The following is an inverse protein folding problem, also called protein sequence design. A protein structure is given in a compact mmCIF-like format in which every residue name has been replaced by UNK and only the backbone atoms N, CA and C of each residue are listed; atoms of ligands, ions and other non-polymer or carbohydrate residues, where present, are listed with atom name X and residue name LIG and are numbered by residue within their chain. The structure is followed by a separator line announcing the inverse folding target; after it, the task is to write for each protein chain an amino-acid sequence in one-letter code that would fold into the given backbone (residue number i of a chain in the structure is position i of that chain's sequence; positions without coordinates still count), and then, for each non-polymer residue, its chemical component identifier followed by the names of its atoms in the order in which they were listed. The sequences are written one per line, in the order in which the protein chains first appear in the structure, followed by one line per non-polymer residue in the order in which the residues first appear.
data_IF_819877278463
#
_entry.id   IF_819877278463
#
_cell.length_a   1.000
_cell.length_b   1.000
_cell.length_c   1.000
_cell.angle_alpha   90.00
_cell.angle_beta   90.00
_cell.angle_gamma   90.00
#
_symmetry.space_group_name_H-M   'P 1'
#
loop_
_entity.id
_entity.type
_entity.pdbx_description
1 polymer ?
#
# COMPACT_ATOMS: atom_id res chain seq x y z
N UNK A 1 -22.74 21.45 3.20
CA UNK A 1 -21.73 21.23 2.42
C UNK A 1 -21.61 21.23 0.99
N UNK A 2 -21.37 21.92 0.13
CA UNK A 2 -21.77 21.93 -1.10
C UNK A 2 -20.39 21.10 -1.48
N UNK A 3 -20.64 19.50 -2.50
CA UNK A 3 -19.85 18.69 -3.12
C UNK A 3 -19.13 19.07 -4.15
N UNK A 4 -18.00 19.72 -4.27
CA UNK A 4 -17.65 20.05 -5.66
C UNK A 4 -18.14 18.57 -6.61
N UNK A 5 -18.44 19.06 -7.86
CA UNK A 5 -19.10 17.80 -8.97
C UNK A 5 -17.06 17.09 -9.10
N UNK A 6 -17.01 16.25 -9.54
CA UNK A 6 -16.00 15.40 -10.20
C UNK A 6 -15.88 16.01 -11.43
N UNK A 7 -16.58 17.05 -12.42
CA UNK A 7 -16.24 17.18 -13.59
C UNK A 7 -15.50 19.09 -13.04
N UNK A 8 -15.44 19.33 -12.06
CA UNK A 8 -14.60 20.71 -11.78
C UNK A 8 -13.48 20.22 -11.43
N UNK A 9 -12.97 18.93 -11.05
CA UNK A 9 -11.69 18.57 -10.36
C UNK A 9 -10.51 18.80 -11.52
N UNK A 10 -10.84 19.34 -12.64
CA UNK A 10 -10.11 19.54 -13.60
C UNK A 10 -9.44 18.12 -14.11
N UNK A 11 -9.69 16.78 -13.69
CA UNK A 11 -9.34 15.43 -13.61
C UNK A 11 -9.59 14.88 -15.25
N UNK A 12 -8.44 13.82 -15.70
CA UNK A 12 -8.59 13.40 -16.76
C UNK A 12 -9.69 12.74 -17.36
N UNK A 13 -10.03 11.71 -18.23
CA UNK A 13 -11.16 11.41 -19.15
C UNK A 13 -11.10 9.72 -17.87
N UNK A 14 -9.65 9.64 -17.64
CA UNK A 14 -9.62 7.96 -17.26
C UNK A 14 -9.65 7.86 -15.77
N UNK A 15 -9.39 9.28 -15.30
CA UNK A 15 -9.48 9.27 -13.61
C UNK A 15 -10.28 10.16 -13.26
N UNK A 16 -11.38 10.61 -13.90
CA UNK A 16 -12.73 10.48 -13.57
C UNK A 16 -13.42 9.75 -13.37
N UNK A 17 -13.18 8.47 -14.60
CA UNK A 17 -13.70 7.37 -14.66
C UNK A 17 -13.71 6.34 -13.63
N UNK A 18 -12.16 6.04 -13.33
CA UNK A 18 -12.09 5.52 -11.46
C UNK A 18 -12.69 6.03 -10.32
N UNK A 19 -12.36 7.94 -10.16
CA UNK A 19 -12.99 8.59 -9.06
C UNK A 19 -14.87 7.52 -9.35
N UNK A 20 -15.48 7.86 -9.98
CA UNK A 20 -16.68 7.94 -10.44
C UNK A 20 -16.52 6.35 -10.23
N UNK A 21 -15.91 5.58 -10.37
CA UNK A 21 -16.29 3.76 -10.54
C UNK A 21 -15.98 3.25 -8.69
N UNK A 22 -15.07 4.22 -8.30
CA UNK A 22 -14.91 3.77 -6.24
C UNK A 22 -15.86 4.93 -5.83
N UNK A 23 -16.84 5.85 -6.04
CA UNK A 23 -18.12 6.35 -5.56
C UNK A 23 -18.91 5.61 -5.67
N UNK A 24 -19.28 4.82 -7.10
CA UNK A 24 -20.26 4.34 -7.39
C UNK A 24 -19.88 2.55 -6.94
N UNK A 25 -19.09 1.99 -6.61
CA UNK A 25 -18.59 0.93 -5.21
C UNK A 25 -18.80 1.34 -4.23
N UNK A 26 -18.48 2.51 -3.15
CA UNK A 26 -18.84 2.71 -2.08
C UNK A 26 -20.45 3.16 -2.02
N UNK A 27 -21.06 3.89 -2.89
CA UNK A 27 -22.78 3.72 -2.95
C UNK A 27 -23.21 2.20 -3.12
N UNK A 28 -22.73 1.42 -3.82
CA UNK A 28 -23.55 0.01 -4.03
C UNK A 28 -23.59 -0.65 -2.40
N UNK A 29 -23.05 -0.51 -1.39
CA UNK A 29 -22.47 -0.71 -0.35
C UNK A 29 -23.59 -0.32 1.04
N UNK A 30 -24.15 0.75 0.49
CA UNK A 30 -25.48 1.44 1.59
C UNK A 30 -26.34 0.89 2.58
N UNK A 31 -26.44 -0.73 2.56
CA UNK A 31 -27.00 -1.62 3.49
C UNK A 31 -26.63 -2.53 4.04
N UNK A 32 -24.98 -1.84 4.96
CA UNK A 32 -24.33 -3.17 5.56
C UNK A 32 -23.20 -2.07 6.34
N UNK A 33 -23.81 -1.40 7.77
CA UNK A 33 -22.78 -0.55 8.55
C UNK A 33 -21.44 -1.40 9.26
N UNK A 34 -21.65 -2.62 8.20
CA UNK A 34 -19.75 -3.42 8.87
C UNK A 34 -18.85 -3.51 7.79
N UNK A 35 -19.69 -3.07 6.63
CA UNK A 35 -17.89 -2.92 5.49
C UNK A 35 -17.26 -1.46 5.57
N UNK A 36 -18.16 -0.43 5.90
CA UNK A 36 -17.47 0.89 5.87
C UNK A 36 -16.51 0.72 7.26
N UNK A 37 -16.85 0.12 8.56
CA UNK A 37 -15.63 -0.10 9.80
C UNK A 37 -14.61 -0.54 9.36
N UNK A 38 -14.26 -1.46 7.98
CA UNK A 38 -13.15 -2.36 7.72
C UNK A 38 -11.95 -1.38 6.93
N UNK A 39 -12.96 -0.46 6.38
CA UNK A 39 -11.89 0.18 5.16
C UNK A 39 -10.86 1.17 6.36
N UNK A 40 -11.81 1.88 7.11
CA UNK A 40 -10.84 2.37 8.46
C UNK A 40 -10.37 2.15 9.18
N UNK A 41 -10.60 0.53 9.57
CA UNK A 41 -9.66 0.03 10.78
C UNK A 41 -8.51 -0.86 10.25
N UNK A 42 -8.23 -0.75 8.63
CA UNK A 42 -7.13 -0.95 8.35
C UNK A 42 -6.06 0.22 7.23
N UNK A 43 -5.50 0.86 8.25
CA UNK A 43 -4.58 1.52 7.95
C UNK A 43 -3.06 1.22 7.41
N UNK A 44 -3.91 0.47 6.36
CA UNK A 44 -2.99 -0.23 5.14
C UNK A 44 -3.51 0.49 4.24
N UNK A 45 -2.94 1.85 3.51
CA UNK A 45 -2.83 2.46 2.42
C UNK A 45 -2.33 1.24 1.19
N UNK A 46 -2.95 0.97 0.72
CA UNK A 46 -2.94 0.07 -0.63
C UNK A 46 -1.52 0.48 -1.17
N UNK A 47 -0.12 0.55 -0.45
CA UNK A 47 0.90 1.51 -1.65
C UNK A 47 1.09 0.75 -2.19
N UNK A 48 -0.37 0.39 -3.40
CA UNK A 48 0.48 0.23 -4.98
C UNK A 48 1.21 0.81 -6.12
N UNK A 49 2.33 0.55 -6.50
CA UNK A 49 3.34 1.04 -7.12
C UNK A 49 2.35 1.71 -8.24
N UNK A 50 1.19 1.28 -8.74
CA UNK A 50 0.40 1.99 -9.75
C UNK A 50 -0.17 3.25 -9.24
N UNK A 51 -0.56 2.98 -8.18
CA UNK A 51 -1.09 4.61 -6.91
C UNK A 51 -0.37 5.57 -6.85
N UNK A 52 0.65 4.66 -6.64
CA UNK A 52 2.12 5.96 -6.25
C UNK A 52 2.45 6.81 -7.49
N UNK A 53 2.65 5.67 -8.78
CA UNK A 53 3.00 6.28 -9.69
C UNK A 53 1.71 7.15 -10.38
N UNK A 54 0.38 7.05 -10.33
CA UNK A 54 -0.54 7.95 -10.01
C UNK A 54 -0.10 9.27 -9.74
N UNK A 55 -0.33 9.12 -8.43
CA UNK A 55 -0.02 10.46 -7.13
C UNK A 55 1.33 11.08 -7.80
N UNK A 56 2.19 10.74 -8.32
CA UNK A 56 3.50 11.11 -8.55
C UNK A 56 2.98 12.57 -10.30
N UNK A 57 2.57 11.68 -11.39
CA UNK A 57 1.90 11.98 -12.34
C UNK A 57 1.29 13.66 -12.08
N UNK A 58 -0.04 12.80 -11.18
CA UNK A 58 -0.64 13.96 -10.71
C UNK A 58 0.00 15.42 -9.69
N UNK A 59 1.13 15.26 -9.26
CA UNK A 59 1.79 15.99 -8.22
C UNK A 59 2.75 16.73 -9.38
N UNK A 60 2.79 16.34 -10.94
CA UNK A 60 3.78 16.97 -12.01
C UNK A 60 3.00 17.71 -12.38
N UNK A 61 1.40 17.18 -13.03
CA UNK A 61 0.60 18.01 -13.25
C UNK A 61 0.08 19.48 -12.28
N UNK A 62 0.24 19.03 -10.72
CA UNK A 62 -0.40 20.24 -10.21
C UNK A 62 0.66 21.34 -10.18
N UNK A 63 1.99 20.44 -9.98
CA UNK A 63 3.30 21.86 -10.53
C UNK A 63 3.29 22.70 -11.76
N UNK A 64 2.99 22.08 -12.38
CA UNK A 64 2.68 22.53 -13.77
C UNK A 64 1.77 23.83 -14.15
N UNK A 65 0.36 23.28 -13.40
CA UNK A 65 -0.94 24.29 -13.09
C UNK A 65 -0.73 25.12 -11.93
N UNK A 66 0.41 24.97 -11.01
CA UNK A 66 0.61 25.88 -10.33
C UNK A 66 1.55 27.17 -10.94
N UNK A 67 2.87 26.21 -11.74
CA UNK A 67 3.13 27.75 -12.48
C UNK A 67 2.83 28.72 -13.30
N UNK A 68 1.77 27.85 -14.13
CA UNK A 68 0.98 28.83 -15.39
C UNK A 68 0.09 29.62 -14.35
N UNK A 69 -0.28 29.15 -13.72
CA UNK A 69 -1.25 30.07 -12.83
C UNK A 69 -0.76 31.42 -12.01
N UNK A 70 0.56 30.73 -11.66
CA UNK A 70 1.52 31.71 -10.87
C UNK A 70 1.88 33.38 -11.85
N UNK A 71 2.52 32.71 -13.12
CA UNK A 71 3.58 33.35 -14.32
C UNK A 71 2.08 34.30 -15.07
N UNK A 72 0.44 33.97 -14.97
CA UNK A 72 -0.62 34.46 -15.47
C UNK A 72 -0.43 35.63 -14.14
N UNK A 73 -0.52 35.30 -12.72
CA UNK A 73 -0.21 36.51 -12.52
C UNK A 73 1.05 37.46 -11.98
N UNK A 74 2.18 37.00 -12.14
CA UNK A 74 2.87 38.03 -12.38
C UNK A 74 3.07 38.59 -14.07
N UNK A 75 2.53 37.93 -14.93
CA UNK A 75 2.08 38.71 -15.95
C UNK A 75 1.29 40.19 -16.03
N UNK A 76 0.28 39.97 -14.92
CA UNK A 76 -0.99 40.76 -14.82
C UNK A 76 -0.32 41.84 -13.38
N UNK A 77 1.07 41.68 -12.61
CA UNK A 77 1.17 42.71 -11.51
C UNK A 77 2.22 43.60 -12.29
N UNK A 78 2.44 44.89 -11.77
CA UNK A 78 3.27 46.26 -12.18
C UNK A 78 4.39 46.30 -11.29
N UNK A 79 5.08 45.24 -11.04
CA UNK A 79 5.85 45.50 -9.31
C UNK A 79 7.16 45.43 -9.66
N UNK A 80 8.08 45.99 -9.03
CA UNK A 80 9.47 46.31 -9.96
C UNK A 80 10.15 44.88 -9.92
N UNK A 81 11.12 45.36 -11.16
CA UNK A 81 11.93 43.84 -11.44
C UNK A 81 12.78 43.31 -10.10
N UNK A 82 13.18 44.00 -9.76
CA UNK A 82 13.75 43.41 -7.99
C UNK A 82 12.85 42.15 -7.14
N UNK A 83 11.84 42.75 -7.28
CA UNK A 83 10.33 41.57 -6.44
C UNK A 83 10.23 40.21 -7.46
N UNK A 84 10.33 40.53 -8.51
CA UNK A 84 10.13 39.42 -9.90
C UNK A 84 11.27 38.48 -9.55
N UNK A 85 12.57 38.89 -9.80
CA UNK A 85 13.46 38.02 -9.85
C UNK A 85 13.14 37.02 -8.80
N UNK A 86 13.54 37.93 -7.53
CA UNK A 86 13.65 37.31 -6.22
C UNK A 86 12.36 35.97 -6.00
N UNK A 87 11.38 36.67 -6.22
CA UNK A 87 9.93 35.50 -6.35
C UNK A 87 10.32 34.18 -7.66
N UNK A 88 11.31 34.74 -8.47
CA UNK A 88 11.81 33.39 -9.69
C UNK A 88 12.30 32.25 -9.58
N UNK A 89 13.10 33.17 -8.07
CA UNK A 89 14.51 31.92 -7.85
C UNK A 89 13.98 31.19 -6.16
N UNK A 90 13.06 32.10 -5.68
CA UNK A 90 12.15 31.34 -4.50
C UNK A 90 11.64 30.05 -5.02
N UNK A 91 10.64 30.21 -6.49
CA UNK A 91 10.18 29.35 -7.23
C UNK A 91 11.03 28.07 -8.19
N UNK A 92 11.92 28.55 -8.51
CA UNK A 92 13.09 27.09 -8.79
C UNK A 92 13.04 26.15 -7.92
N UNK A 93 13.53 27.09 -6.43
CA UNK A 93 13.80 26.76 -5.22
C UNK A 93 12.60 25.33 -4.87
N UNK A 94 11.45 25.50 -5.09
CA UNK A 94 10.23 24.95 -4.09
C UNK A 94 10.02 24.49 -5.45
N UNK A 95 9.91 24.32 -6.66
CA UNK A 95 9.94 23.50 -7.70
C UNK A 95 10.94 21.89 -7.67
N UNK A 96 12.18 22.36 -7.66
CA UNK A 96 13.22 21.87 -7.11
C UNK A 96 13.18 20.88 -5.93
N UNK A 97 13.06 21.20 -4.54
CA UNK A 97 12.75 20.73 -3.84
C UNK A 97 11.32 19.84 -4.06
N UNK A 98 10.16 20.01 -4.35
CA UNK A 98 9.07 19.02 -4.62
C UNK A 98 9.71 18.17 -5.12
N UNK A 99 10.39 18.02 -6.44
CA UNK A 99 10.92 17.21 -7.29
C UNK A 99 11.31 16.45 -6.33
N UNK A 100 12.56 16.61 -5.47
CA UNK A 100 13.73 15.87 -4.92
C UNK A 100 12.53 14.74 -3.92
N UNK A 101 11.59 15.67 -3.33
CA UNK A 101 10.56 14.92 -2.64
C UNK A 101 9.88 14.34 -2.80
N UNK A 102 9.50 14.31 -4.12
CA UNK A 102 8.66 13.31 -5.22
C UNK A 102 9.30 11.81 -5.03
N UNK A 103 10.52 11.90 -5.89
CA UNK A 103 12.06 11.21 -5.97
C UNK A 103 12.01 10.44 -4.86
N UNK A 104 12.45 11.21 -3.87
CA UNK A 104 12.89 10.66 -2.31
C UNK A 104 11.67 9.22 -1.76
N UNK A 105 10.48 10.06 -1.98
CA UNK A 105 9.39 9.14 -1.45
C UNK A 105 8.99 8.14 -2.40
N UNK A 106 9.14 8.05 -3.83
CA UNK A 106 9.36 7.21 -4.61
C UNK A 106 10.05 5.87 -4.37
N UNK A 107 11.67 6.40 -4.24
CA UNK A 107 12.37 5.12 -3.97
C UNK A 107 12.30 4.91 -2.88
N UNK A 108 11.83 5.57 -1.54
CA UNK A 108 11.51 5.21 -0.29
C UNK A 108 10.25 4.14 -0.23
N UNK A 109 9.27 4.06 -0.87
CA UNK A 109 8.44 3.33 -1.27
C UNK A 109 8.77 1.70 -1.97
N UNK A 110 9.77 2.15 -3.07
CA UNK A 110 10.21 1.04 -3.78
C UNK A 110 11.09 0.19 -2.81
N UNK A 111 11.83 0.76 -2.00
CA UNK A 111 12.55 -0.08 -0.50
C UNK A 111 11.44 -0.72 0.01
N UNK A 112 11.11 -0.35 0.82
CA UNK A 112 10.01 -0.73 1.71
C UNK A 112 9.21 -1.79 0.69
N UNK A 113 8.77 -1.65 -0.66
CA UNK A 113 8.30 -3.01 -1.15
C UNK A 113 8.76 -4.25 -1.21
N UNK A 114 9.98 -3.77 -1.76
CA UNK A 114 11.05 -4.79 -1.71
C UNK A 114 11.57 -5.66 -0.10
N UNK A 115 11.32 -4.77 1.14
CA UNK A 115 11.39 -5.33 2.03
C UNK A 115 10.13 -6.54 2.42
N UNK A 116 9.17 -6.00 2.18
CA UNK A 116 8.01 -6.37 2.32
C UNK A 116 7.91 -8.00 1.20
N UNK A 117 8.13 -7.98 0.36
CA UNK A 117 8.48 -9.39 -0.49
C UNK A 117 9.51 -10.14 0.27
N UNK A 118 10.30 -9.65 0.60
CA UNK A 118 11.05 -10.76 1.32
C UNK A 118 10.60 -11.31 2.52
N UNK A 119 10.03 -10.64 3.18
CA UNK A 119 9.53 -11.02 4.34
C UNK A 119 8.46 -11.55 4.26
N UNK A 120 7.25 -11.82 3.46
CA UNK A 120 6.35 -12.50 2.83
C UNK A 120 7.54 -14.13 2.26
N UNK A 121 8.09 -14.09 1.58
CA UNK A 121 8.77 -15.10 1.14
C UNK A 121 9.58 -16.13 2.22
N UNK A 122 9.69 -15.42 3.54
CA UNK A 122 10.36 -15.91 4.67
C UNK A 122 9.48 -16.44 5.38
N UNK A 123 8.01 -15.56 5.43
CA UNK A 123 6.68 -16.29 6.24
C UNK A 123 6.58 -18.06 5.10
N UNK A 124 6.60 -17.31 3.90
CA UNK A 124 5.92 -18.92 3.55
C UNK A 124 6.92 -20.03 3.52
N UNK A 125 8.46 -19.77 3.60
CA UNK A 125 9.20 -20.89 4.09
C UNK A 125 8.68 -21.39 5.51
N UNK A 126 8.59 -20.34 6.20
CA UNK A 126 8.28 -21.19 7.84
C UNK A 126 7.11 -21.80 8.19
N UNK A 127 5.98 -21.19 7.16
CA UNK A 127 5.15 -22.51 6.72
C UNK A 127 5.41 -23.75 6.41
N UNK A 128 5.99 -23.75 5.11
CA UNK A 128 6.25 -24.70 4.62
C UNK A 128 7.21 -25.54 5.59
N UNK A 129 7.81 -25.13 6.34
CA UNK A 129 8.93 -26.16 7.81
C UNK A 129 8.16 -26.40 9.26
N UNK A 130 7.27 -25.67 9.01
CA UNK A 130 5.68 -26.05 9.87
C UNK A 130 5.22 -27.43 9.17
N UNK A 131 4.70 -27.47 8.18
CA UNK A 131 3.71 -28.71 7.56
C UNK A 131 4.88 -29.22 7.47
N UNK A 132 6.07 -29.15 7.42
CA UNK A 132 7.21 -30.90 7.46
C UNK A 132 7.62 -31.21 8.87
N UNK A 133 7.58 -30.26 9.74
CA UNK A 133 7.10 -30.97 11.63
C UNK A 133 5.97 -31.30 11.84
N UNK A 134 4.68 -31.57 11.10
CA UNK A 134 3.69 -32.03 11.09
C UNK A 134 3.71 -33.30 10.74
N UNK A 135 4.23 -33.78 9.38
CA UNK A 135 4.46 -34.90 8.90
C UNK A 135 5.69 -35.42 10.05
N UNK A 136 6.62 -34.86 10.66
CA UNK A 136 7.55 -35.49 11.48
C UNK A 136 7.01 -35.97 12.73
N UNK A 137 6.08 -35.03 13.36
CA UNK A 137 5.28 -35.45 14.87
C UNK A 137 4.18 -36.60 14.35
N UNK A 138 3.52 -36.38 13.22
CA UNK A 138 2.80 -37.93 12.89
C UNK A 138 3.48 -39.19 12.71
N UNK A 139 4.66 -39.03 12.20
CA UNK A 139 5.64 -40.18 12.66
C UNK A 139 6.05 -40.47 13.78
N UNK A 140 6.55 -40.00 14.45
CA UNK A 140 6.99 -40.23 16.19
C UNK A 140 5.43 -40.49 17.40
N UNK A 141 4.44 -39.99 16.77
CA UNK A 141 2.77 -40.23 16.66
C UNK A 141 2.93 -41.72 16.72
N UNK A 142 3.07 -42.18 14.94
CA UNK A 142 2.80 -43.52 14.89
C UNK A 142 4.01 -44.46 15.95
N UNK A 143 5.21 -44.33 15.98
CA UNK A 143 6.40 -44.75 16.58
C UNK A 143 5.46 -45.19 17.92
N UNK A 144 4.83 -44.01 18.89
CA UNK A 144 4.56 -44.11 19.76
C UNK A 144 3.13 -45.65 20.19
N UNK A 145 2.42 -45.21 19.07
CA UNK A 145 1.47 -46.44 19.03
C UNK A 145 1.89 -47.82 18.99
N UNK A 146 2.83 -47.96 18.49
CA UNK A 146 3.93 -49.31 17.85
C UNK A 146 4.39 -49.97 19.47
N UNK A 147 4.84 -48.93 20.15
CA UNK A 147 5.48 -48.83 21.43
C UNK A 147 4.69 -49.16 22.53
N UNK A 148 3.30 -48.63 22.54
CA UNK A 148 2.21 -49.08 23.61
C UNK A 148 1.92 -50.69 22.89
N UNK A 149 1.41 -50.97 21.72
CA UNK A 149 1.60 -51.98 21.41
C UNK A 149 2.47 -53.73 21.69
N UNK A 150 3.70 -53.06 21.68
CA UNK A 150 4.88 -54.01 21.95
C UNK A 150 4.64 -54.14 23.73
N UNK A 151 4.55 -52.99 24.63
CA UNK A 151 4.52 -53.28 26.33
C UNK A 151 3.12 -54.09 26.32
N UNK A 152 2.13 -54.02 25.52
CA UNK A 152 0.85 -54.62 26.16
C UNK A 152 1.22 -56.13 26.00
N UNK A 153 2.08 -56.53 24.26
CA UNK A 153 2.24 -58.12 24.10
C UNK A 153 3.06 -58.48 25.54
N UNK A 154 4.45 -57.62 26.20
CA UNK A 154 5.22 -57.91 27.02
C UNK A 154 4.37 -58.29 28.23
N UNK A 155 3.27 -57.26 28.73
CA UNK A 155 2.52 -57.61 29.59
C UNK A 155 1.84 -58.70 29.84
N UNK A 156 0.87 -59.01 28.77
CA UNK A 156 0.54 -60.56 28.33
C UNK A 156 1.43 -61.89 28.76
N UNK A 157 2.44 -61.46 28.01
CA UNK A 157 3.64 -62.54 28.14
C UNK A 157 4.26 -62.87 29.67
N UNK A 158 4.57 -61.78 30.66
CA UNK A 158 4.24 -61.94 32.15
C UNK A 158 3.61 -62.05 32.68
N UNK A 159 2.39 -62.33 32.26
CA UNK A 159 0.65 -62.62 33.12
C UNK A 159 0.72 -64.05 32.62
N UNK A 160 1.69 -64.98 32.00
CA UNK A 160 1.80 -66.54 31.47
C UNK A 160 3.22 -67.69 32.18
N UNK A 161 4.03 -66.17 32.23
CA UNK A 161 5.02 -67.09 32.67
C UNK A 161 4.97 -67.02 34.26
#
# INVERSE_FOLDING_TARGET
MSAIPVSELGLNATESRYLQQQIAASQQGSNSSRAASRASSQGRLLLDPSNLQALGAHFDRLMYSIQQRWQYSLKKSDAPQTLKKRNADSQLQLTQQTQIATQVQYDRAGNAMQMADAEIARFRAILREIDELQDEFDKVRRIGEIVKGFKSRVEHLNRRI
#
